data_IF_760369248343
#
_entry.id   IF_760369248343
#
_cell.length_a   1.000
_cell.length_b   1.000
_cell.length_c   1.000
_cell.angle_alpha   90.00
_cell.angle_beta   90.00
_cell.angle_gamma   90.00
#
_symmetry.space_group_name_H-M   'P 1'
#
loop_
_entity.id
_entity.type
_entity.pdbx_description
1 polymer ?
#
# COMPACT_ATOMS: atom_id res chain seq x y z
N UNK A 1 -15.03 19.00 -18.44
CA UNK A 1 -14.51 17.71 -17.72
C UNK A 1 -13.19 17.29 -18.41
N UNK A 2 -12.59 16.97 -17.03
CA UNK A 2 -11.14 16.55 -17.03
C UNK A 2 -10.97 15.02 -16.72
N UNK A 3 -10.38 14.15 -17.37
CA UNK A 3 -10.35 12.80 -17.04
C UNK A 3 -7.87 12.74 -16.48
N UNK A 4 -7.64 13.05 -16.10
CA UNK A 4 -5.98 12.85 -16.65
C UNK A 4 -5.36 11.53 -15.23
N UNK A 5 -4.11 11.09 -15.73
CA UNK A 5 -3.66 9.83 -15.10
C UNK A 5 -2.72 10.29 -14.57
N UNK A 6 -2.40 10.39 -12.85
CA UNK A 6 -0.91 10.95 -12.49
C UNK A 6 -0.74 9.85 -11.53
N UNK A 7 0.92 10.19 -11.52
CA UNK A 7 1.46 9.40 -10.31
C UNK A 7 1.00 9.79 -8.87
N UNK A 8 0.88 9.03 -7.76
CA UNK A 8 0.56 9.34 -6.41
C UNK A 8 1.13 10.96 -6.29
N UNK A 9 2.86 10.86 -6.55
CA UNK A 9 3.13 12.06 -5.97
C UNK A 9 3.09 13.55 -6.80
N UNK A 10 2.16 13.54 -7.70
CA UNK A 10 1.99 14.57 -8.66
C UNK A 10 0.54 14.88 -7.88
N UNK A 11 -0.16 13.93 -6.93
CA UNK A 11 -1.46 14.69 -6.16
C UNK A 11 -1.04 15.42 -5.35
N UNK A 12 -0.34 16.00 -5.38
CA UNK A 12 0.20 17.19 -4.40
C UNK A 12 -0.45 18.45 -4.81
N UNK A 13 -0.52 18.96 -5.93
CA UNK A 13 -1.02 19.42 -7.29
C UNK A 13 -2.58 19.99 -6.43
N UNK A 14 -3.22 18.27 -5.88
CA UNK A 14 -4.80 18.60 -5.66
C UNK A 14 -4.48 19.52 -4.49
N UNK A 15 -3.80 18.84 -3.51
CA UNK A 15 -3.50 19.27 -1.86
C UNK A 15 -3.09 21.13 -1.82
N UNK A 16 -2.21 21.43 -2.58
CA UNK A 16 -1.87 22.93 -3.08
C UNK A 16 -3.28 23.95 -3.40
N UNK A 17 -3.99 23.18 -4.21
CA UNK A 17 -5.20 23.82 -5.02
C UNK A 17 -6.44 23.85 -4.02
N UNK A 18 -5.90 23.39 -2.95
CA UNK A 18 -7.23 22.94 -1.86
C UNK A 18 -6.82 24.28 -0.91
N UNK A 19 -5.31 24.46 -0.58
CA UNK A 19 -5.08 25.64 -0.33
C UNK A 19 -5.26 26.62 -0.72
N UNK A 20 -4.76 26.76 -2.05
CA UNK A 20 -5.43 28.23 -2.66
C UNK A 20 -6.75 28.34 -2.84
N UNK A 21 -7.29 27.41 -2.28
CA UNK A 21 -9.24 28.00 -2.39
C UNK A 21 -9.68 28.37 -1.03
N UNK A 22 -8.80 28.39 -0.15
CA UNK A 22 -9.30 28.40 1.07
C UNK A 22 -9.78 27.87 1.68
N UNK A 23 -10.03 26.63 1.18
CA UNK A 23 -10.62 25.08 2.11
C UNK A 23 -9.50 24.42 2.74
N UNK A 24 -10.01 25.17 4.59
CA UNK A 24 -9.07 24.66 5.26
C UNK A 24 -9.74 22.78 6.02
N UNK A 25 -10.50 22.13 5.34
CA UNK A 25 -10.79 21.04 5.69
C UNK A 25 -11.57 20.18 4.32
N UNK A 26 -11.69 19.01 4.16
CA UNK A 26 -12.42 18.13 3.23
C UNK A 26 -12.38 16.51 3.38
N UNK A 27 -12.89 16.12 2.89
CA UNK A 27 -13.53 14.29 3.15
C UNK A 27 -13.06 13.60 2.20
N UNK A 28 -12.76 12.54 2.33
CA UNK A 28 -12.52 11.16 1.57
C UNK A 28 -13.66 10.05 1.78
N UNK A 29 -14.50 10.18 0.61
CA UNK A 29 -15.65 8.91 0.76
C UNK A 29 -15.29 7.86 0.01
N UNK A 30 -16.26 6.41 0.25
CA UNK A 30 -15.82 5.52 -0.70
C UNK A 30 -17.30 5.56 -1.15
N UNK A 31 -17.32 4.78 -2.37
CA UNK A 31 -17.83 5.31 -3.70
C UNK A 31 -19.22 4.79 -3.47
N UNK A 32 -19.33 3.77 -2.90
CA UNK A 32 -20.22 2.57 -2.83
C UNK A 32 -21.39 2.93 -1.58
N UNK A 33 -21.76 3.24 -0.83
CA UNK A 33 -22.42 3.61 -0.01
C UNK A 33 -22.15 5.58 0.64
N UNK A 34 -21.12 6.21 0.73
CA UNK A 34 -20.68 7.41 0.95
C UNK A 34 -20.67 7.63 2.15
N UNK A 35 -20.08 6.60 2.56
CA UNK A 35 -19.54 6.36 4.08
C UNK A 35 -18.33 7.54 4.15
N UNK A 36 -17.86 8.30 5.39
CA UNK A 36 -16.90 8.85 5.39
C UNK A 36 -15.68 7.61 5.68
N UNK A 37 -14.30 8.00 4.74
CA UNK A 37 -13.23 7.38 5.87
C UNK A 37 -12.43 8.28 6.00
N UNK A 38 -12.71 9.38 6.13
CA UNK A 38 -11.84 10.50 6.72
C UNK A 38 -11.69 11.61 6.71
N UNK A 39 -11.78 12.33 7.60
CA UNK A 39 -11.54 13.96 7.48
C UNK A 39 -10.54 14.84 7.62
N UNK A 40 -9.80 14.85 6.48
CA UNK A 40 -8.67 15.96 6.39
C UNK A 40 -8.90 17.18 6.91
N UNK A 41 -8.26 17.96 7.63
CA UNK A 41 -7.68 19.41 8.34
C UNK A 41 -6.52 20.03 7.80
N UNK A 42 -6.53 21.18 7.04
CA UNK A 42 -5.09 21.47 6.69
C UNK A 42 -4.62 22.28 7.75
N UNK A 43 -3.42 22.42 8.29
CA UNK A 43 -2.84 22.98 9.22
C UNK A 43 -1.45 22.99 8.82
N UNK A 44 -1.23 24.46 8.47
CA UNK A 44 0.06 24.55 7.62
C UNK A 44 0.93 23.98 6.83
N UNK A 45 1.68 23.27 6.97
CA UNK A 45 2.47 22.07 6.30
C UNK A 45 2.25 21.12 6.75
N UNK A 46 1.21 20.42 7.79
CA UNK A 46 0.68 19.29 8.28
C UNK A 46 -0.39 19.05 7.79
N UNK A 47 -1.18 17.80 8.04
CA UNK A 47 -2.62 17.45 7.77
C UNK A 47 -3.22 16.99 9.35
N UNK A 48 -4.37 17.53 9.74
CA UNK A 48 -4.63 16.61 11.05
C UNK A 48 -5.68 15.50 10.27
N UNK A 49 -5.60 14.60 10.02
CA UNK A 49 -6.58 13.47 9.56
C UNK A 49 -7.21 13.03 10.89
N UNK A 50 -8.86 12.72 10.83
CA UNK A 50 -9.77 11.92 11.63
C UNK A 50 -10.21 11.06 11.14
N UNK A 51 -10.08 9.97 11.42
CA UNK A 51 -10.58 8.46 11.24
C UNK A 51 -11.79 8.08 11.24
N UNK A 52 -12.13 7.50 10.55
CA UNK A 52 -13.65 6.74 10.81
C UNK A 52 -13.69 5.31 11.80
N UNK A 53 -14.71 5.49 12.18
CA UNK A 53 -14.92 4.18 13.05
C UNK A 53 -15.34 3.18 12.33
N UNK A 54 -14.69 1.84 13.14
CA UNK A 54 -15.83 0.28 11.98
C UNK A 54 -17.11 0.09 12.04
N UNK A 55 -17.66 0.90 13.00
CA UNK A 55 -19.09 1.44 12.82
C UNK A 55 -19.45 1.76 11.58
N UNK A 56 -19.01 2.50 10.78
CA UNK A 56 -19.23 3.66 9.87
C UNK A 56 -18.82 2.75 8.55
N UNK A 57 -17.71 2.07 8.93
CA UNK A 57 -17.30 1.51 7.47
C UNK A 57 -17.91 0.11 7.80
N UNK A 58 -18.81 -0.47 8.72
CA UNK A 58 -19.25 -1.94 8.48
C UNK A 58 -20.74 -1.93 7.27
N UNK A 59 -20.11 -2.96 6.54
CA UNK A 59 -20.77 -3.29 5.20
C UNK A 59 -22.49 -3.92 5.52
N UNK A 60 -23.56 -2.94 4.98
CA UNK A 60 -24.81 -2.90 5.21
C UNK A 60 -25.28 -4.57 4.87
N UNK A 61 -25.50 -5.39 5.73
CA UNK A 61 -25.89 -6.93 5.16
C UNK A 61 -27.24 -7.03 4.58
N UNK A 62 -27.70 -6.56 3.59
CA UNK A 62 -28.96 -6.91 3.13
C UNK A 62 -29.65 -7.98 3.00
N UNK A 63 -30.35 -8.82 3.43
CA UNK A 63 -30.64 -9.73 2.34
C UNK A 63 -31.49 -10.29 1.19
N UNK A 64 -31.87 -9.02 0.41
CA UNK A 64 -33.21 -8.74 -0.66
C UNK A 64 -31.71 -8.82 -1.50
N UNK A 65 -30.30 -8.28 -1.51
CA UNK A 65 -29.95 -7.67 -2.45
C UNK A 65 -28.19 -8.49 -3.15
N UNK A 66 -28.39 -8.46 -4.26
CA UNK A 66 -27.78 -9.88 -4.65
C UNK A 66 -25.80 -9.74 -4.73
N UNK A 67 -25.20 -9.12 -3.49
CA UNK A 67 -24.40 -8.60 -3.39
C UNK A 67 -23.23 -10.11 -3.37
N UNK A 68 -22.15 -9.44 -4.11
CA UNK A 68 -21.03 -10.28 -3.35
C UNK A 68 -19.82 -9.04 -1.96
N UNK A 69 -20.57 -9.56 -0.79
CA UNK A 69 -19.94 -8.71 0.32
C UNK A 69 -18.47 -8.84 0.25
N UNK A 70 -17.79 -10.03 -0.84
CA UNK A 70 -16.20 -9.95 -0.65
C UNK A 70 -16.07 -9.17 -1.47
N UNK A 71 -16.17 -8.51 -2.18
CA UNK A 71 -16.01 -7.04 -3.25
C UNK A 71 -16.26 -5.59 -2.89
N UNK A 72 -16.79 -5.34 -1.59
CA UNK A 72 -16.65 -4.19 -1.15
C UNK A 72 -15.67 -4.01 0.44
N UNK A 73 -14.50 -3.40 0.05
CA UNK A 73 -13.48 -3.23 1.27
C UNK A 73 -14.51 -2.34 2.08
N UNK A 74 -14.30 -3.31 3.37
CA UNK A 74 -14.72 -3.28 4.89
C UNK A 74 -13.74 -2.08 5.82
N UNK A 75 -14.13 -2.42 7.22
CA UNK A 75 -13.23 -1.67 7.96
C UNK A 75 -11.34 -2.45 7.89
N UNK A 76 -11.49 -3.99 7.68
CA UNK A 76 -9.95 -4.53 7.25
C UNK A 76 -9.03 -3.93 6.20
N UNK A 77 -9.74 -3.72 5.28
CA UNK A 77 -9.22 -3.21 3.71
C UNK A 77 -8.78 -1.43 4.50
N UNK A 78 -10.06 -0.85 5.09
CA UNK A 78 -9.43 0.66 5.84
C UNK A 78 -8.04 0.72 6.80
N UNK A 79 -8.00 -0.61 7.53
CA UNK A 79 -7.22 -0.58 8.60
C UNK A 79 -5.60 -0.64 7.72
N UNK A 80 -5.75 -1.97 6.62
CA UNK A 80 -4.73 -2.06 6.22
C UNK A 80 -4.27 -0.51 5.45
N UNK A 81 -4.66 -0.15 4.63
CA UNK A 81 -4.41 1.27 3.76
C UNK A 81 -3.64 2.11 4.94
N UNK A 82 -4.39 2.19 6.20
CA UNK A 82 -4.11 2.95 7.37
C UNK A 82 -2.33 2.51 7.86
N UNK A 83 -1.63 1.33 7.51
CA UNK A 83 -0.72 1.03 7.94
C UNK A 83 0.52 0.98 6.88
N UNK A 84 -0.31 0.71 5.55
CA UNK A 84 0.58 0.80 4.34
C UNK A 84 0.96 1.67 4.07
N UNK A 85 0.17 3.20 4.31
CA UNK A 85 0.77 4.74 3.93
C UNK A 85 1.34 4.75 4.93
N UNK A 86 1.41 4.39 6.14
CA UNK A 86 2.60 4.84 7.33
C UNK A 86 1.73 5.92 8.41
N UNK A 87 0.24 5.80 8.30
CA UNK A 87 -0.71 7.15 8.79
C UNK A 87 -0.49 6.11 10.65
N UNK A 88 -1.08 5.01 10.28
CA UNK A 88 -1.02 4.34 11.81
C UNK A 88 0.57 3.46 11.82
N UNK A 89 1.40 3.36 13.21
CA UNK A 89 2.23 2.20 13.19
C UNK A 89 2.25 1.27 14.09
N UNK A 90 2.94 0.45 13.46
CA UNK A 90 2.53 -0.96 14.38
C UNK A 90 3.08 -0.69 16.00
N UNK A 91 2.46 -1.70 16.70
CA UNK A 91 2.56 -1.50 18.00
C UNK A 91 4.07 -1.31 18.66
N UNK A 92 4.43 -2.52 18.23
CA UNK A 92 6.03 -2.70 18.78
C UNK A 92 6.91 -1.41 17.60
N UNK A 93 6.64 -0.65 16.97
CA UNK A 93 7.29 0.02 16.25
C UNK A 93 8.73 0.22 16.21
N UNK A 94 8.82 0.57 17.76
CA UNK A 94 10.18 0.91 17.98
C UNK A 94 10.97 0.06 18.46
N UNK A 95 10.51 -1.33 18.66
CA UNK A 95 11.44 -2.43 19.00
C UNK A 95 12.04 -2.77 17.97
N UNK A 96 11.08 -2.46 16.47
CA UNK A 96 11.22 -2.83 15.08
C UNK A 96 12.25 -2.26 14.94
N UNK A 97 12.58 -0.99 15.08
CA UNK A 97 13.67 0.02 14.81
C UNK A 97 14.83 -0.43 15.41
N UNK A 98 14.79 -0.39 16.76
CA UNK A 98 15.90 -1.02 17.59
C UNK A 98 16.44 -2.08 16.89
N UNK A 99 15.56 -3.30 16.27
CA UNK A 99 16.33 -4.64 16.06
C UNK A 99 16.65 -4.07 14.43
N UNK A 100 16.06 -3.17 13.75
CA UNK A 100 17.04 -2.97 12.16
C UNK A 100 18.52 -1.58 12.58
N UNK A 101 18.11 -1.01 13.57
CA UNK A 101 19.25 -0.26 13.95
C UNK A 101 20.59 -1.42 14.46
N UNK A 102 20.30 -2.46 15.43
CA UNK A 102 21.42 -3.25 15.29
C UNK A 102 22.08 -4.38 14.24
N UNK A 103 21.54 -4.07 13.44
CA UNK A 103 21.90 -5.22 11.96
C UNK A 103 22.96 -3.83 10.89
N UNK A 104 22.18 -2.54 11.04
CA UNK A 104 22.56 -1.44 10.66
C UNK A 104 24.12 -1.10 11.24
N UNK A 105 24.15 -0.95 12.54
CA UNK A 105 25.32 -1.17 13.79
C UNK A 105 26.50 -1.90 13.07
N UNK A 106 26.03 -3.29 13.22
CA UNK A 106 27.10 -4.81 13.10
C UNK A 106 27.37 -4.66 11.88
N UNK A 107 27.05 -4.33 10.49
CA UNK A 107 27.58 -4.25 9.09
C UNK A 107 29.02 -3.30 9.11
N UNK A 108 28.52 -2.04 9.94
CA UNK A 108 29.45 -0.98 9.74
C UNK A 108 30.84 -0.84 10.78
N UNK A 109 30.40 -1.87 11.89
CA UNK A 109 31.66 -1.10 12.55
C UNK A 109 32.58 -3.03 12.63
N UNK A 110 33.65 -2.40 12.38
CA UNK A 110 34.72 -3.56 12.37
C UNK A 110 34.62 -4.54 13.76
N UNK A 111 34.28 -5.81 14.03
CA UNK A 111 34.78 -6.79 14.81
C UNK A 111 33.27 -7.01 16.13
N UNK A 112 32.38 -5.82 15.30
CA UNK A 112 30.46 -7.12 16.05
C UNK A 112 30.12 -8.02 15.43
N UNK A 113 30.04 -8.12 13.79
CA UNK A 113 30.00 -9.27 13.25
C UNK A 113 31.02 -9.18 12.16
N UNK A 114 30.65 -10.23 11.66
CA UNK A 114 31.55 -11.04 10.19
C UNK A 114 30.89 -11.04 9.26
N UNK A 115 29.31 -10.79 8.93
CA UNK A 115 28.96 -11.41 8.05
C UNK A 115 27.84 -10.26 7.65
N UNK A 116 27.25 -10.01 6.68
CA UNK A 116 26.16 -9.13 6.26
C UNK A 116 25.15 -10.14 6.49
N UNK A 117 24.20 -9.15 6.77
CA UNK A 117 22.43 -9.56 7.45
C UNK A 117 21.66 -9.54 6.10
N UNK A 118 21.23 -10.59 5.49
CA UNK A 118 19.92 -10.53 4.48
C UNK A 118 18.75 -10.16 5.03
N UNK A 119 17.90 -9.20 4.65
CA UNK A 119 16.78 -9.00 5.27
C UNK A 119 15.62 -9.97 4.41
N UNK A 120 14.68 -10.49 4.75
CA UNK A 120 13.64 -10.97 3.89
C UNK A 120 12.00 -10.48 4.88
N UNK A 121 10.98 -10.98 3.89
CA UNK A 121 9.90 -10.39 4.26
C UNK A 121 8.81 -11.87 3.81
N UNK A 122 7.89 -11.89 4.63
CA UNK A 122 6.28 -12.70 4.27
C UNK A 122 5.53 -12.03 3.20
N UNK A 123 4.85 -12.73 2.88
CA UNK A 123 3.90 -12.30 2.38
C UNK A 123 2.86 -11.37 2.74
N UNK A 124 2.23 -11.25 4.33
CA UNK A 124 1.88 -10.21 4.76
C UNK A 124 2.39 -9.12 4.93
N UNK A 125 3.66 -8.88 5.38
CA UNK A 125 4.89 -7.87 4.99
C UNK A 125 4.59 -6.89 3.43
N UNK A 126 4.73 -7.86 2.93
CA UNK A 126 4.66 -7.32 1.51
C UNK A 126 2.94 -6.64 1.03
N UNK A 127 1.94 -7.03 1.88
CA UNK A 127 0.72 -6.22 1.63
C UNK A 127 0.83 -5.63 2.71
N UNK A 128 1.21 -4.94 3.18
CA UNK A 128 1.78 -3.27 4.28
C UNK A 128 2.88 -2.56 3.42
N UNK A 129 3.83 -2.87 2.67
CA UNK A 129 4.31 -2.22 1.83
C UNK A 129 5.50 -1.81 2.33
N UNK A 130 5.95 -2.56 3.64
CA UNK A 130 6.61 -2.38 4.76
C UNK A 130 8.10 -1.51 4.20
N UNK A 131 9.03 -2.02 3.37
CA UNK A 131 10.44 -1.46 2.65
C UNK A 131 10.19 -0.41 2.39
N UNK A 132 9.02 -0.30 1.21
CA UNK A 132 8.97 0.90 -0.07
C UNK A 132 8.38 2.05 1.02
N UNK A 133 7.35 1.79 2.04
CA UNK A 133 6.38 2.67 2.58
C UNK A 133 7.25 3.06 4.22
N UNK A 134 7.87 2.61 4.73
CA UNK A 134 8.59 2.79 6.01
C UNK A 134 10.10 3.50 6.00
N UNK A 135 10.77 2.85 4.69
CA UNK A 135 12.22 3.67 5.01
C UNK A 135 12.36 4.63 4.00
N UNK A 136 12.82 6.08 4.84
CA UNK A 136 13.71 5.76 5.46
C UNK A 136 13.45 5.33 6.78
N UNK A 137 14.05 5.07 7.77
CA UNK A 137 14.11 4.98 9.07
C UNK A 137 14.92 6.13 9.97
N UNK A 138 14.04 6.61 11.02
CA UNK A 138 14.87 7.69 11.68
C UNK A 138 14.54 7.39 13.07
N UNK A 139 15.95 6.67 13.29
CA UNK A 139 16.33 5.82 15.21
C UNK A 139 17.57 7.13 15.78
N UNK A 140 17.71 7.38 16.70
CA UNK A 140 18.67 8.37 16.83
C UNK A 140 19.95 9.11 16.38
N UNK A 141 19.26 9.94 15.76
CA UNK A 141 19.61 10.73 14.96
C UNK A 141 20.13 10.50 13.67
N UNK A 142 20.09 8.49 13.65
CA UNK A 142 20.21 8.24 12.61
C UNK A 142 19.54 7.95 11.04
N UNK A 143 20.00 7.85 10.09
CA UNK A 143 18.68 7.82 9.13
C UNK A 143 19.30 6.43 8.29
N UNK A 144 18.57 5.23 8.69
CA UNK A 144 18.55 3.81 7.54
C UNK A 144 17.96 4.18 6.33
N UNK A 145 18.36 3.94 5.55
CA UNK A 145 17.55 3.38 4.86
C UNK A 145 17.36 2.07 3.95
N UNK A 146 17.00 1.55 2.95
CA UNK A 146 16.65 0.44 2.42
C UNK A 146 17.26 -0.16 1.96
N UNK A 147 18.38 0.77 0.89
CA UNK A 147 19.52 0.80 0.25
C UNK A 147 20.67 0.52 1.12
N UNK A 148 20.31 0.70 2.42
CA UNK A 148 21.62 0.16 3.22
C UNK A 148 21.62 -1.45 4.00
N UNK A 149 20.57 -1.91 3.63
CA UNK A 149 20.76 -3.71 3.49
C UNK A 149 20.98 -4.35 2.19
N UNK A 150 21.12 -5.35 2.32
CA UNK A 150 20.85 -6.52 1.19
C UNK A 150 19.42 -7.47 1.92
N UNK A 151 18.84 -7.90 0.82
CA UNK A 151 17.34 -8.28 0.65
C UNK A 151 17.56 -9.97 0.37
N UNK A 152 16.47 -10.87 0.59
CA UNK A 152 15.89 -12.26 -0.20
C UNK A 152 14.67 -12.39 -0.20
N UNK A 153 14.29 -12.38 -0.93
CA UNK A 153 13.11 -13.09 -1.82
C UNK A 153 12.09 -14.32 -2.30
N UNK A 154 11.86 -14.93 -1.25
CA UNK A 154 11.17 -16.45 -1.31
C UNK A 154 9.92 -16.69 -2.34
N UNK A 155 10.37 -17.16 -3.39
CA UNK A 155 9.67 -17.57 -4.40
C UNK A 155 8.38 -18.21 -4.42
N UNK A 156 7.68 -18.41 -3.10
CA UNK A 156 7.13 -18.75 -2.33
C UNK A 156 6.13 -18.23 -2.84
N UNK A 157 6.19 -17.00 -1.55
CA UNK A 157 6.24 -15.26 -1.01
C UNK A 157 5.65 -14.54 -2.73
N UNK A 158 6.20 -14.39 -3.51
CA UNK A 158 6.14 -14.22 -4.94
C UNK A 158 5.14 -14.96 -5.24
N UNK A 159 4.96 -16.53 -5.56
CA UNK A 159 4.18 -17.61 -5.86
C UNK A 159 2.44 -17.38 -5.16
N UNK A 160 2.52 -16.63 -3.82
CA UNK A 160 1.08 -16.77 -3.22
C UNK A 160 0.82 -15.43 -4.05
N UNK A 161 0.91 -14.42 -3.98
CA UNK A 161 0.80 -13.11 -4.39
C UNK A 161 0.32 -13.25 -6.29
N UNK A 162 1.29 -14.23 -7.14
CA UNK A 162 0.82 -13.98 -7.72
C UNK A 162 -0.17 -15.27 -7.92
N UNK A 163 -0.85 -15.87 -7.09
CA UNK A 163 -1.96 -16.13 -7.34
C UNK A 163 -3.30 -15.62 -7.05
N UNK A 164 -3.11 -14.67 -6.55
CA UNK A 164 -4.11 -13.98 -6.28
C UNK A 164 -4.44 -12.71 -7.22
N UNK A 165 -3.53 -12.67 -8.37
CA UNK A 165 -3.57 -11.85 -9.19
C UNK A 165 -4.17 -12.90 -10.59
N UNK A 166 -5.47 -13.07 -10.69
CA UNK A 166 -6.29 -14.12 -11.60
C UNK A 166 -7.92 -13.57 -11.37
N UNK A 167 -8.54 -13.15 -11.11
CA UNK A 167 -9.94 -12.99 -11.45
C UNK A 167 -10.18 -11.38 -11.92
N UNK A 168 -10.98 -10.75 -12.71
CA UNK A 168 -11.89 -10.14 -13.19
C UNK A 168 -12.73 -9.89 -13.00
N UNK A 169 -13.69 -9.09 -12.95
CA UNK A 169 -15.12 -8.36 -13.11
C UNK A 169 -15.44 -8.71 -14.24
N UNK A 170 -16.49 -9.71 -14.84
CA UNK A 170 -17.26 -9.51 -15.84
C UNK A 170 -18.14 -9.11 -15.94
N UNK A 171 -19.35 -9.12 -16.84
CA UNK A 171 -20.61 -8.14 -16.64
C UNK A 171 -21.42 -8.73 -15.59
N UNK A 172 -21.80 -9.72 -15.43
CA UNK A 172 -22.97 -10.51 -14.78
C UNK A 172 -22.28 -9.91 -13.33
N UNK A 173 -20.93 -9.61 -12.92
CA UNK A 173 -20.67 -9.33 -11.96
C UNK A 173 -20.88 -7.77 -11.03
N UNK A 174 -20.52 -7.05 -12.40
CA UNK A 174 -21.06 -5.73 -12.11
C UNK A 174 -22.41 -5.40 -12.22
N UNK A 175 -23.43 -6.38 -12.65
CA UNK A 175 -24.48 -6.24 -12.01
C UNK A 175 -25.32 -6.40 -10.90
N UNK A 176 -24.60 -7.60 -10.21
CA UNK A 176 -24.46 -8.03 -8.78
C UNK A 176 -24.18 -6.90 -7.96
N UNK A 177 -23.02 -5.92 -8.60
CA UNK A 177 -22.43 -5.34 -7.82
C UNK A 177 -23.33 -4.03 -7.87
N UNK A 178 -24.67 -3.65 -7.19
CA UNK A 178 -25.72 -2.99 -7.20
C UNK A 178 -25.06 -1.70 -7.25
N UNK A 179 -24.05 -0.94 -7.39
CA UNK A 179 -23.92 0.10 -6.90
C UNK A 179 -24.75 1.30 -7.29
N UNK A 180 -25.45 1.52 -5.63
CA UNK A 180 -26.13 2.50 -5.58
C UNK A 180 -25.82 3.78 -5.28
N UNK A 181 -24.79 3.94 -6.99
CA UNK A 181 -24.15 5.07 -6.30
C UNK A 181 -25.21 6.01 -7.28
N UNK A 182 -25.47 7.28 -6.14
CA UNK A 182 -25.56 8.20 -6.65
C UNK A 182 -24.37 9.14 -7.52
N UNK A 183 -23.24 8.66 -7.56
CA UNK A 183 -21.73 8.82 -8.09
C UNK A 183 -22.03 7.95 -9.65
N UNK A 184 -22.80 8.67 -10.98
CA UNK A 184 -22.99 8.30 -12.26
C UNK A 184 -21.74 7.51 -12.84
N UNK A 185 -22.16 6.12 -13.55
CA UNK A 185 -21.27 5.55 -14.19
C UNK A 185 -20.05 5.38 -14.10
N UNK A 186 -19.54 5.24 -12.76
CA UNK A 186 -18.24 4.29 -12.08
C UNK A 186 -18.34 2.85 -11.93
N UNK A 187 -19.65 2.23 -12.81
CA UNK A 187 -19.55 0.85 -12.73
C UNK A 187 -19.03 0.31 -14.36
N UNK A 188 -18.35 1.61 -15.42
CA UNK A 188 -17.85 1.39 -16.56
C UNK A 188 -16.48 1.43 -16.46
N UNK A 189 -15.83 2.09 -15.13
CA UNK A 189 -14.21 2.32 -14.93
C UNK A 189 -14.29 0.72 -14.31
N UNK A 190 -14.85 0.13 -13.36
CA UNK A 190 -14.30 -1.10 -12.87
C UNK A 190 -14.54 -2.50 -14.02
N UNK A 191 -15.25 -2.61 -15.60
CA UNK A 191 -15.51 -3.26 -16.42
C UNK A 191 -14.53 -4.12 -16.54
N UNK A 192 -14.13 -5.25 -16.13
CA UNK A 192 -12.80 -6.12 -16.99
C UNK A 192 -11.44 -5.58 -15.99
N UNK A 193 -11.68 -5.20 -14.63
CA UNK A 193 -10.48 -4.54 -13.99
C UNK A 193 -10.39 -5.82 -13.06
N UNK A 194 -9.43 -6.07 -12.07
CA UNK A 194 -9.26 -6.54 -11.09
C UNK A 194 -10.39 -6.63 -10.25
N UNK A 195 -10.66 -8.25 -9.17
CA UNK A 195 -11.68 -7.77 -8.38
C UNK A 195 -10.58 -7.44 -6.95
N UNK A 196 -11.22 -6.92 -5.87
CA UNK A 196 -10.95 -6.72 -4.50
C UNK A 196 -9.27 -7.48 -4.61
N UNK A 197 -9.32 -8.85 -4.25
CA UNK A 197 -8.10 -9.63 -3.96
C UNK A 197 -7.34 -9.14 -5.19
N UNK A 198 -7.31 -9.40 -6.22
CA UNK A 198 -6.74 -9.04 -7.40
C UNK A 198 -5.77 -7.50 -7.39
N UNK A 199 -6.54 -6.47 -6.83
CA UNK A 199 -6.20 -4.92 -5.73
C UNK A 199 -5.34 -4.94 -5.34
N UNK A 200 -5.41 -6.19 -4.06
CA UNK A 200 -4.77 -6.28 -3.20
C UNK A 200 -3.43 -6.46 -3.28
N UNK A 201 -3.64 -8.02 -4.25
CA UNK A 201 -1.80 -8.84 -4.98
C UNK A 201 -1.37 -7.42 -6.15
N UNK A 202 -1.90 -6.65 -6.46
CA UNK A 202 -1.24 -5.99 -7.43
C UNK A 202 -0.91 -4.93 -6.23
N UNK A 203 -1.37 -4.86 -5.47
CA UNK A 203 -0.54 -3.54 -4.05
C UNK A 203 0.68 -4.46 -3.87
N UNK A 204 0.38 -5.84 -3.45
CA UNK A 204 1.62 -6.10 -2.95
C UNK A 204 2.72 -6.44 -3.44
N UNK A 205 2.33 -6.67 -5.07
CA UNK A 205 3.57 -6.71 -6.23
C UNK A 205 3.76 -5.26 -6.31
N UNK A 206 4.03 -4.39 -6.34
CA UNK A 206 4.87 -3.40 -6.10
C UNK A 206 5.93 -3.20 -4.90
N UNK A 207 5.57 -3.68 -4.10
CA UNK A 207 6.60 -4.31 -2.51
C UNK A 207 7.68 -5.32 -3.66
N UNK A 208 7.46 -6.34 -3.88
CA UNK A 208 8.35 -7.09 -4.81
C UNK A 208 9.12 -6.24 -5.69
N UNK A 209 8.50 -5.55 -6.35
CA UNK A 209 9.13 -5.47 -7.44
C UNK A 209 10.29 -4.05 -6.86
N UNK A 210 9.66 -3.54 -5.81
CA UNK A 210 10.84 -2.33 -5.18
C UNK A 210 11.83 -3.50 -4.95
N UNK A 211 11.44 -4.45 -4.23
CA UNK A 211 12.83 -5.31 -3.44
C UNK A 211 13.58 -5.92 -5.08
N UNK A 212 12.92 -6.41 -5.75
CA UNK A 212 13.76 -7.12 -6.85
C UNK A 212 14.37 -5.90 -7.65
N UNK A 213 13.46 -4.70 -7.83
CA UNK A 213 14.07 -3.90 -8.88
C UNK A 213 15.02 -2.70 -8.64
N UNK A 214 14.55 -2.01 -7.43
CA UNK A 214 15.35 -0.98 -6.89
C UNK A 214 16.45 -1.96 -5.81
N UNK A 215 16.06 -2.51 -5.12
CA UNK A 215 17.15 -2.67 -3.71
C UNK A 215 17.97 -4.42 -4.58
N UNK A 216 17.46 -4.81 -5.57
CA UNK A 216 18.32 -6.24 -5.87
C UNK A 216 18.08 -7.45 -5.57
N UNK A 217 17.17 -7.48 -4.49
CA UNK A 217 17.00 -9.00 -3.84
C UNK A 217 17.05 -10.09 -4.45
N UNK A 218 17.89 -10.76 -3.97
CA UNK A 218 18.34 -12.24 -4.69
C UNK A 218 17.17 -13.22 -4.13
N UNK A 219 16.32 -13.80 -5.08
CA UNK A 219 15.75 -14.81 -5.27
C UNK A 219 16.28 -16.26 -4.60
N UNK A 220 15.10 -16.63 -3.94
CA UNK A 220 15.37 -18.27 -2.90
C UNK A 220 14.37 -18.85 -3.94
N UNK A 221 15.06 -19.62 -4.33
CA UNK A 221 13.99 -21.09 -5.17
C UNK A 221 13.47 -22.07 -3.40
N UNK A 222 11.56 -22.23 -3.43
CA UNK A 222 11.01 -23.03 -2.50
C UNK A 222 10.02 -23.41 -3.76
N UNK A 223 9.35 -24.54 -3.00
CA UNK A 223 8.35 -25.38 -3.33
C UNK A 223 7.36 -24.99 -3.04
N UNK A 224 6.22 -24.29 -3.40
CA UNK A 224 4.83 -23.86 -2.99
C UNK A 224 4.29 -25.46 -2.93
N UNK A 225 3.61 -25.50 -1.84
CA UNK A 225 2.41 -26.08 -1.71
C UNK A 225 0.86 -25.45 -2.24
N UNK A 226 0.77 -26.15 -3.05
CA UNK A 226 -1.27 -25.50 -3.88
C UNK A 226 -2.43 -24.97 -2.74
N UNK A 227 -2.12 -26.48 -1.89
CA UNK A 227 -3.46 -26.07 -0.57
C UNK A 227 -3.03 -26.12 0.67
N UNK A 228 -1.82 -25.82 1.13
CA UNK A 228 -1.42 -25.77 2.82
C UNK A 228 -0.52 -24.48 2.93
N UNK A 229 -1.20 -23.92 3.17
CA UNK A 229 -0.36 -22.22 3.93
C UNK A 229 0.54 -22.80 4.95
N UNK A 230 0.22 -23.61 6.07
CA UNK A 230 1.09 -23.72 6.70
C UNK A 230 2.45 -24.91 6.54
N UNK A 231 2.48 -25.39 5.55
CA UNK A 231 3.54 -25.97 4.82
C UNK A 231 4.27 -25.14 4.18
N UNK A 232 3.73 -24.06 3.82
CA UNK A 232 4.49 -22.75 2.57
C UNK A 232 5.24 -21.92 3.74
N UNK A 233 4.82 -21.55 4.83
CA UNK A 233 5.85 -21.02 5.77
C UNK A 233 6.83 -22.07 6.76
N UNK A 234 6.39 -22.90 6.75
CA UNK A 234 7.48 -23.79 7.03
C UNK A 234 8.71 -24.08 5.97
N UNK A 235 8.32 -24.28 4.45
CA UNK A 235 9.34 -24.27 3.31
C UNK A 235 9.86 -22.80 3.16
N UNK A 236 9.34 -21.82 3.40
CA UNK A 236 9.59 -20.59 3.09
C UNK A 236 11.20 -20.28 4.07
N UNK A 237 10.50 -20.97 5.75
CA UNK A 237 11.80 -20.54 6.65
C UNK A 237 13.13 -21.62 6.10
N UNK A 238 12.88 -23.11 5.78
CA UNK A 238 13.65 -24.06 5.47
C UNK A 238 14.37 -23.67 4.48
N UNK A 239 14.09 -22.76 3.50
CA UNK A 239 14.84 -22.61 2.23
C UNK A 239 15.48 -21.26 2.88
N UNK A 240 15.46 -20.53 3.78
CA UNK A 240 16.24 -19.12 4.69
C UNK A 240 17.31 -19.63 4.91
N UNK A 241 17.00 -20.44 5.47
CA UNK A 241 17.93 -21.40 6.71
C UNK A 241 19.05 -21.97 5.51
N UNK A 242 18.72 -22.66 4.85
CA UNK A 242 19.41 -23.66 4.08
C UNK A 242 20.20 -22.43 3.32
N UNK A 243 19.76 -21.28 2.68
CA UNK A 243 20.28 -20.20 1.81
C UNK A 243 21.25 -19.79 2.39
N UNK A 244 20.72 -19.35 3.54
CA UNK A 244 22.11 -18.80 4.82
C UNK A 244 23.43 -19.48 4.86
N UNK A 245 23.05 -20.77 5.63
CA UNK A 245 24.06 -21.95 5.58
C UNK A 245 25.02 -22.39 4.03
N UNK A 246 24.17 -22.48 2.86
CA UNK A 246 24.87 -22.64 1.86
C UNK A 246 26.13 -21.51 1.41
N UNK A 247 25.62 -20.68 1.30
CA UNK A 247 25.61 -19.19 1.08
C UNK A 247 26.77 -18.78 2.38
N UNK A 248 26.82 -19.08 3.59
CA UNK A 248 27.83 -18.75 4.53
C UNK A 248 27.28 -16.76 5.08
N UNK A 249 25.64 -16.73 4.76
CA UNK A 249 25.54 -15.44 4.93
C UNK A 249 24.59 -15.21 6.20
N UNK A 250 24.20 -14.54 6.78
CA UNK A 250 23.17 -14.15 7.93
C UNK A 250 21.67 -14.09 7.48
N UNK A 251 20.87 -14.58 7.89
CA UNK A 251 19.08 -13.80 7.14
C UNK A 251 18.38 -13.58 8.26
N UNK A 252 17.88 -12.41 8.09
CA UNK A 252 16.51 -11.72 8.97
C UNK A 252 15.33 -11.73 8.69
N UNK A 253 14.13 -12.34 8.69
CA UNK A 253 13.05 -12.44 8.69
C UNK A 253 11.82 -11.52 9.42
N UNK A 254 11.28 -10.91 9.00
CA UNK A 254 10.29 -9.72 9.35
C UNK A 254 8.67 -10.86 8.84
N UNK A 255 8.08 -10.54 9.72
CA UNK A 255 6.31 -10.84 9.32
C UNK A 255 5.60 -10.40 10.46
N UNK A 256 4.46 -10.41 10.52
CA UNK A 256 3.49 -10.42 11.31
C UNK A 256 2.91 -11.56 12.06
N UNK A 257 2.78 -12.61 11.53
CA UNK A 257 2.48 -13.74 11.97
C UNK A 257 2.94 -14.58 12.68
N UNK A 258 2.58 -14.61 13.79
CA UNK A 258 2.95 -15.57 15.17
C UNK A 258 3.45 -17.19 15.05
N UNK A 259 2.77 -17.71 13.78
CA UNK A 259 3.13 -18.82 13.45
C UNK A 259 4.37 -19.31 12.48
N UNK A 260 4.53 -17.61 12.24
CA UNK A 260 5.81 -17.64 11.45
C UNK A 260 7.22 -17.45 12.57
N UNK A 261 6.82 -17.36 13.27
CA UNK A 261 7.89 -16.78 14.71
C UNK A 261 8.13 -18.58 15.45
N UNK A 262 7.81 -19.20 15.32
CA UNK A 262 7.59 -20.10 15.85
C UNK A 262 8.44 -21.34 14.86
N UNK A 263 8.05 -21.20 13.45
CA UNK A 263 8.86 -22.28 12.49
C UNK A 263 10.53 -21.27 12.56
N UNK A 264 10.34 -20.40 11.86
CA UNK A 264 11.77 -19.41 12.28
C UNK A 264 12.75 -19.90 13.33
N UNK A 265 12.22 -19.53 14.89
CA UNK A 265 13.07 -19.95 16.31
C UNK A 265 13.68 -21.40 15.54
N UNK A 266 12.45 -22.64 15.11
CA UNK A 266 13.19 -24.11 15.37
C UNK A 266 14.02 -24.01 13.94
N UNK A 267 14.37 -22.97 13.37
CA UNK A 267 15.76 -23.16 11.75
C UNK A 267 16.43 -22.46 12.66
N UNK A 268 16.08 -21.51 14.03
CA UNK A 268 17.61 -20.55 14.19
C UNK A 268 17.40 -19.79 13.56
N UNK A 269 16.62 -19.47 12.72
CA UNK A 269 16.67 -18.14 11.73
C UNK A 269 15.99 -16.49 12.34
N UNK A 270 16.93 -15.68 12.69
CA UNK A 270 17.01 -14.20 13.62
C UNK A 270 15.40 -13.67 12.57
N UNK A 271 14.50 -13.35 13.48
CA UNK A 271 12.81 -12.66 12.91
C UNK A 271 12.63 -11.63 14.17
N UNK A 272 11.79 -10.72 13.37
CA UNK A 272 10.65 -9.69 14.48
C UNK A 272 9.41 -9.70 13.76
N UNK A 273 8.58 -9.57 14.89
CA UNK A 273 7.11 -10.11 14.72
C UNK A 273 6.72 -8.91 14.60
N UNK A 274 6.15 -8.23 13.48
CA UNK A 274 5.32 -6.91 13.66
C UNK A 274 3.74 -6.88 14.27
N UNK A 275 3.50 -6.35 15.34
CA UNK A 275 2.46 -6.19 16.19
C UNK A 275 1.05 -5.14 15.55
N UNK A 276 -0.13 -6.08 15.01
CA UNK A 276 -0.96 -5.31 14.54
C UNK A 276 -1.93 -4.10 15.23
N UNK A 277 -1.48 -2.83 15.05
CA UNK A 277 -2.15 -1.93 16.23
C UNK A 277 -3.72 -2.70 16.87
N UNK A 278 -3.86 -2.46 17.96
CA UNK A 278 -4.98 -2.47 18.66
C UNK A 278 -6.22 -2.07 18.76
N UNK A 279 -5.61 -0.73 18.80
CA UNK A 279 -6.62 0.92 18.81
C UNK A 279 -6.11 1.75 18.12
N UNK A 280 -6.76 1.59 16.80
CA UNK A 280 -6.77 3.53 16.29
C UNK A 280 -6.86 4.42 17.18
N UNK A 281 -5.54 5.58 16.90
CA UNK A 281 -5.82 6.84 17.37
C UNK A 281 -6.54 7.67 16.38
N UNK A 282 -7.83 8.52 16.72
CA UNK A 282 -8.64 8.28 15.97
C UNK A 282 -8.42 9.78 15.35
N UNK A 283 -7.31 10.79 16.34
CA UNK A 283 -6.92 12.12 15.36
C UNK A 283 -5.30 11.87 14.74
N UNK A 284 -4.76 12.09 14.21
CA UNK A 284 -2.97 11.67 13.55
C UNK A 284 -2.96 12.94 12.80
N UNK A 285 -1.86 13.40 13.20
CA UNK A 285 -0.88 14.95 12.25
C UNK A 285 0.02 14.17 11.42
N UNK A 286 0.24 14.17 10.62
CA UNK A 286 1.00 14.17 8.98
C UNK A 286 1.22 14.91 7.97
N UNK A 287 2.53 14.45 7.32
CA UNK A 287 2.72 15.30 6.23
C UNK A 287 2.49 14.85 4.81
N UNK A 288 2.79 15.58 4.18
CA UNK A 288 2.14 15.43 2.49
C UNK A 288 2.56 13.83 2.01
N UNK A 289 3.60 13.00 2.06
CA UNK A 289 3.86 11.58 1.60
C UNK A 289 3.10 11.12 2.45
N UNK A 290 2.97 10.21 3.57
CA UNK A 290 2.29 10.03 4.31
C UNK A 290 0.46 10.26 3.54
N UNK A 291 -0.11 11.65 3.86
CA UNK A 291 -1.39 11.58 2.89
C UNK A 291 -1.72 11.15 1.69
N UNK A 292 -0.60 11.33 0.79
CA UNK A 292 -0.43 10.99 -0.50
C UNK A 292 -0.49 9.39 -1.09
N UNK A 293 0.24 8.99 0.21
CA UNK A 293 0.40 7.26 0.13
C UNK A 293 -1.50 6.72 0.44
N UNK A 294 -1.90 7.82 1.50
CA UNK A 294 -3.14 7.07 2.01
C UNK A 294 -4.16 7.34 0.83
N UNK A 295 -4.26 7.99 0.11
CA UNK A 295 -5.30 8.80 -0.81
C UNK A 295 -4.48 7.85 -1.76
N UNK A 296 -3.91 6.96 -2.06
CA UNK A 296 -3.56 6.26 -3.42
C UNK A 296 -3.91 4.56 -2.68
N UNK A 297 -3.64 4.54 -1.75
CA UNK A 297 -3.86 3.05 -1.33
C UNK A 297 -5.35 3.28 -1.13
N UNK A 298 -6.20 4.00 -0.63
CA UNK A 298 -7.52 4.08 -0.18
C UNK A 298 -8.00 3.71 -1.55
N UNK A 299 -7.89 5.12 -2.91
CA UNK A 299 -8.20 4.72 -4.31
C UNK A 299 -8.32 3.78 -4.68
N UNK A 300 -7.17 2.25 -4.31
CA UNK A 300 -6.86 1.18 -5.05
C UNK A 300 -7.80 0.05 -4.60
N UNK A 301 -7.09 0.17 -3.17
CA UNK A 301 -8.52 -0.85 -2.49
C UNK A 301 -9.68 -0.78 -2.46
N UNK A 302 -10.38 0.65 -2.01
CA UNK A 302 -11.79 0.92 -2.91
C UNK A 302 -11.96 1.22 -4.13
N UNK A 303 -10.89 0.64 -5.27
CA UNK A 303 -11.37 1.10 -6.82
C UNK A 303 -11.37 2.72 -6.95
N UNK A 304 -12.09 3.51 -6.01
CA UNK A 304 -12.20 5.07 -6.34
C UNK A 304 -12.46 5.49 -5.31
N UNK A 305 -11.78 6.60 -4.60
CA UNK A 305 -12.62 7.27 -3.29
C UNK A 305 -12.92 8.61 -4.04
N UNK A 306 -13.76 9.60 -3.26
CA UNK A 306 -14.92 10.80 -3.85
C UNK A 306 -14.01 12.04 -2.94
N UNK A 307 -13.70 12.80 -3.35
CA UNK A 307 -13.40 14.04 -2.53
C UNK A 307 -14.94 15.38 -2.95
N UNK A 308 -15.39 15.71 -1.81
CA UNK A 308 -17.14 15.95 -2.36
C UNK A 308 -16.99 17.54 -2.58
N UNK A 309 -15.78 17.95 -1.30
CA UNK A 309 -15.41 19.62 -1.31
C UNK A 309 -14.77 20.12 -2.59
N UNK A 310 -14.33 19.26 -3.66
CA UNK A 310 -13.54 19.27 -4.82
C UNK A 310 -14.42 19.13 -5.84
N UNK A 311 -15.95 18.57 -5.81
CA UNK A 311 -16.08 17.55 -7.12
C UNK A 311 -15.37 16.92 -7.82
N UNK A 312 -14.75 15.88 -6.82
CA UNK A 312 -13.48 15.40 -7.33
C UNK A 312 -13.29 14.26 -7.29
N UNK A 313 -13.25 12.75 -8.01
CA UNK A 313 -13.03 11.64 -7.99
C UNK A 313 -11.60 11.05 -8.41
N UNK A 314 -11.00 10.34 -7.49
CA UNK A 314 -9.54 9.54 -7.60
C UNK A 314 -10.21 8.12 -8.32
N UNK A 315 -9.40 7.30 -8.64
CA UNK A 315 -9.46 6.26 -9.38
C UNK A 315 -8.87 5.38 -8.96
N UNK A 316 -8.17 4.33 -8.29
CA UNK A 316 -7.43 3.31 -8.20
C UNK A 316 -7.37 1.85 -9.20
N UNK A 317 -8.68 2.15 -10.15
CA UNK A 317 -8.94 1.29 -10.91
C UNK A 317 -9.58 1.66 -12.08
N UNK A 318 -9.40 2.08 -13.43
CA UNK A 318 -9.77 2.31 -14.75
C UNK A 318 -9.59 1.67 -15.79
N UNK A 319 -10.70 1.94 -16.86
CA UNK A 319 -10.45 1.20 -17.98
C UNK A 319 -9.02 2.12 -18.68
N UNK A 320 -8.21 0.48 -19.11
CA UNK A 320 -6.76 1.25 -19.83
C UNK A 320 -5.82 1.21 -18.58
N UNK A 321 -5.96 0.83 -17.38
CA UNK A 321 -5.10 0.50 -16.44
C UNK A 321 -4.40 -0.74 -17.29
N UNK A 322 -2.86 -0.48 -17.25
CA UNK A 322 -1.80 -1.41 -17.47
C UNK A 322 -0.84 -1.55 -16.30
N UNK A 323 -0.44 -2.67 -16.47
CA UNK A 323 0.86 -2.95 -15.39
C UNK A 323 1.88 -1.94 -14.98
N UNK A 324 2.22 -0.87 -15.80
CA UNK A 324 3.16 0.33 -15.71
C UNK A 324 2.44 1.20 -14.90
N UNK A 325 1.33 1.04 -15.08
CA UNK A 325 0.64 2.15 -13.64
C UNK A 325 0.50 1.62 -12.51
N UNK A 326 0.60 0.27 -12.46
CA UNK A 326 0.89 -0.01 -10.82
C UNK A 326 1.89 0.03 -10.67
N UNK A 327 2.73 0.03 -11.33
CA UNK A 327 4.31 0.46 -10.62
C UNK A 327 4.85 1.61 -11.05
N UNK A 328 3.68 2.38 -11.46
CA UNK A 328 4.21 3.82 -11.14
C UNK A 328 3.33 4.43 -10.46
N UNK A 329 2.18 3.68 -9.26
CA UNK A 329 1.69 3.78 -8.63
C UNK A 329 0.85 5.01 -8.69
N UNK A 330 -0.30 4.82 -10.41
CA UNK A 330 -0.70 5.86 -10.97
C UNK A 330 -1.93 5.99 -10.46
N UNK A 331 -2.97 6.86 -10.31
CA UNK A 331 -4.67 7.01 -9.83
C UNK A 331 -4.90 7.51 -11.26
N UNK A 332 -6.31 7.41 -11.19
CA UNK A 332 -6.99 8.56 -12.29
C UNK A 332 -7.75 9.46 -11.64
N UNK A 333 -7.46 10.64 -11.64
CA UNK A 333 -8.38 12.08 -11.64
C UNK A 333 -9.02 12.37 -12.34
N UNK A 334 -10.35 12.45 -11.68
CA UNK A 334 -11.84 12.83 -12.59
C UNK A 334 -12.09 14.22 -11.90
N UNK A 335 -12.38 14.82 -12.77
CA UNK A 335 -12.87 16.60 -11.86
C UNK A 335 -14.46 16.43 -12.99
N UNK A 336 -15.30 16.94 -11.77
CA UNK A 336 -16.68 17.06 -12.42
C UNK A 336 -16.45 18.65 -13.27
N UNK A 337 -17.15 18.86 -14.20
CA UNK A 337 -17.97 20.02 -15.08
C UNK A 337 -18.26 20.84 -14.12
N UNK A 338 -17.45 22.18 -14.09
CA UNK A 338 -17.52 23.31 -13.17
C UNK A 338 -17.44 22.97 -11.57
N UNK A 339 -16.24 22.77 -11.32
CA UNK A 339 -15.77 22.44 -10.59
C UNK A 339 -14.35 23.63 -10.78
N UNK A 340 -14.47 24.58 -9.43
CA UNK A 340 -13.29 25.58 -9.54
C UNK A 340 -11.95 24.88 -9.73
N UNK A 341 -11.34 23.88 -9.79
CA UNK A 341 -10.26 22.79 -9.86
C UNK A 341 -9.81 23.00 -11.46
N UNK A 342 -10.94 22.55 -12.11
CA UNK A 342 -10.72 22.20 -13.34
C UNK A 342 -9.35 23.38 -14.04
N UNK A 343 -9.38 23.97 -14.52
CA UNK A 343 -8.94 25.04 -14.79
C UNK A 343 -7.41 25.15 -14.58
N UNK A 344 -6.93 25.49 -12.89
CA UNK A 344 -5.53 25.66 -11.76
C UNK A 344 -5.05 24.04 -12.19
N UNK A 345 -6.15 23.11 -12.48
CA UNK A 345 -5.08 21.77 -12.53
C UNK A 345 -4.90 21.76 -13.55
N UNK A 346 -5.46 21.76 -14.85
CA UNK A 346 -5.35 21.79 -15.82
C UNK A 346 -3.76 22.14 -16.57
N UNK A 347 -3.07 23.94 -15.98
CA UNK A 347 -2.39 24.57 -15.67
C UNK A 347 -0.83 23.41 -14.95
N UNK A 348 -1.19 23.23 -14.33
CA UNK A 348 -0.44 22.13 -13.45
C UNK A 348 0.18 21.06 -13.98
N UNK A 349 -0.90 20.02 -14.43
CA UNK A 349 -0.76 18.84 -15.12
C UNK A 349 0.17 19.53 -16.55
N UNK A 350 -0.34 20.57 -16.80
CA UNK A 350 1.30 20.66 -18.40
C UNK A 350 2.37 21.13 -17.70
N UNK A 351 2.37 22.02 -16.58
CA UNK A 351 3.70 22.13 -16.48
C UNK A 351 4.29 21.06 -15.36
N UNK A 352 4.06 19.55 -14.57
CA UNK A 352 4.46 18.74 -14.31
C UNK A 352 4.54 17.88 -16.16
N UNK A 353 3.90 17.95 -17.06
CA UNK A 353 4.41 16.98 -18.25
C UNK A 353 5.71 17.59 -18.65
N UNK A 354 5.59 18.67 -18.69
CA UNK A 354 6.39 19.84 -19.75
C UNK A 354 7.83 19.12 -19.14
N UNK A 355 8.23 19.52 -17.72
CA UNK A 355 9.48 19.18 -16.76
C UNK A 355 9.25 18.15 -16.81
N UNK A 356 8.47 16.96 -17.19
CA UNK A 356 9.05 15.41 -17.18
C UNK A 356 9.83 15.16 -18.62
N UNK A 357 9.27 16.15 -19.36
CA UNK A 357 9.24 15.43 -20.82
C UNK A 357 11.04 16.12 -20.99
N UNK A 358 11.34 17.70 -20.27
CA UNK A 358 12.60 17.85 -20.33
C UNK A 358 13.58 16.71 -19.60
N UNK A 359 13.42 16.58 -18.39
CA UNK A 359 14.19 15.64 -17.48
C UNK A 359 14.38 14.00 -18.64
N UNK A 360 13.95 13.67 -19.62
CA UNK A 360 14.00 12.58 -20.47
C UNK A 360 15.24 12.43 -21.55
N UNK A 361 15.32 14.05 -21.71
CA UNK A 361 16.19 14.24 -22.83
C UNK A 361 17.72 14.64 -22.87
N UNK A 362 17.77 14.28 -21.52
CA UNK A 362 19.47 14.79 -20.70
C UNK A 362 19.30 13.30 -19.89
#
# INVERSE_FOLDING_TARGET
>A
MMEEVLNKRNLVMLLNEIENQDIDEFEIREPYFNNRLLKVKIKDEEYEIELSSKKNLEVPVSKEEYWDEKEIPGFNEYKECLISSGLVDFQNWNDFKDWIHYFYKSEKEPGLSSESVFLTIDTNIAYYRLISRRFPLRYDGTKIRSEDFDYLLSSIVEGEIDHHIRDKYHKSDLKMMGLHSKIGDIRYKFRNRGTLETRKAKFATEELNHLRGELNAARIKGNASKTDSEKNDIRIVESLEKFGWDKNIDVALISTDRNMANHAENSEVPFFILEMPHKLQRKNVVGDETLLNLLHDLALMFGAVQIPELSTTLFGIWGGKKDSHYSHECVKLWINPGSSLESPLKRDVKVINSLSKAKSLD
#
